data_IF_401088653504
#
_entry.id   IF_401088653504
#
_cell.length_a   1.000
_cell.length_b   1.000
_cell.length_c   1.000
_cell.angle_alpha   90.00
_cell.angle_beta   90.00
_cell.angle_gamma   90.00
#
_symmetry.space_group_name_H-M   'P 1'
#
loop_
_entity.id
_entity.type
_entity.pdbx_description
1 polymer ?
#
# COMPACT_ATOMS: atom_id res chain seq x y z
N UNK A 1 -2.93 -1.23 9.06
CA UNK A 1 -3.68 -1.19 8.60
C UNK A 1 -3.51 -3.01 7.95
N UNK A 2 -4.41 -3.66 8.37
CA UNK A 2 -4.17 -5.15 7.93
C UNK A 2 -5.68 -5.07 6.99
N UNK A 3 -5.35 -5.57 5.84
CA UNK A 3 -6.33 -5.73 4.69
C UNK A 3 -6.22 -7.46 4.33
N UNK A 4 -7.50 -7.78 3.79
CA UNK A 4 -7.41 -8.84 3.31
C UNK A 4 -7.09 -9.19 1.80
N UNK A 5 -7.23 -8.12 0.94
CA UNK A 5 -6.90 -8.48 -0.66
C UNK A 5 -7.03 -6.58 -1.15
N UNK A 6 -5.65 -6.47 -2.07
CA UNK A 6 -5.77 -5.08 -2.74
C UNK A 6 -6.52 -5.36 -3.80
N UNK A 7 -7.91 -5.53 -4.47
CA UNK A 7 -8.76 -5.87 -5.94
C UNK A 7 -9.17 -4.68 -5.95
N UNK A 8 -8.73 -3.73 -6.38
CA UNK A 8 -8.84 -2.87 -7.77
C UNK A 8 -9.10 -3.24 -8.79
N UNK A 9 -10.30 -3.84 -8.58
CA UNK A 9 -10.96 -4.40 -10.60
C UNK A 9 -10.65 -2.99 -11.57
N UNK A 10 -10.40 -1.92 -11.57
CA UNK A 10 -9.99 -1.10 -12.15
C UNK A 10 -8.34 -0.39 -11.89
N UNK A 11 -8.12 -0.40 -12.86
CA UNK A 11 -6.39 0.09 -12.49
C UNK A 11 -6.09 1.74 -12.46
N UNK A 12 -7.07 2.45 -11.22
CA UNK A 12 -7.66 4.06 -11.59
C UNK A 12 -6.92 4.07 -10.24
N UNK A 13 -6.02 5.86 -10.06
CA UNK A 13 -5.94 6.28 -9.29
C UNK A 13 -6.95 7.01 -8.09
N UNK A 14 -7.94 7.09 -9.16
CA UNK A 14 -9.27 7.75 -8.54
C UNK A 14 -9.61 6.68 -6.97
N UNK A 15 -9.71 5.08 -7.27
CA UNK A 15 -10.33 4.15 -6.61
C UNK A 15 -9.41 4.09 -5.84
N UNK A 16 -8.06 3.99 -5.54
CA UNK A 16 -7.23 3.78 -4.33
C UNK A 16 -7.20 5.25 -3.80
N UNK A 17 -6.99 6.18 -4.44
CA UNK A 17 -7.21 7.47 -3.68
C UNK A 17 -8.67 7.48 -2.34
N UNK A 18 -9.84 7.00 -3.19
CA UNK A 18 -10.93 6.44 -2.49
C UNK A 18 -11.26 6.05 -1.56
N UNK A 19 -10.68 4.83 -1.41
CA UNK A 19 -9.98 3.84 -0.23
C UNK A 19 -9.10 4.51 0.43
N UNK A 20 -8.07 5.01 0.13
CA UNK A 20 -7.30 5.93 1.54
C UNK A 20 -7.88 6.64 2.18
N UNK A 21 -9.21 7.73 1.66
CA UNK A 21 -9.79 8.75 1.96
C UNK A 21 -11.05 7.92 3.14
N UNK A 22 -11.24 6.61 2.22
CA UNK A 22 -12.19 6.04 3.65
C UNK A 22 -11.40 5.56 4.83
N UNK A 23 -10.22 5.27 4.94
CA UNK A 23 -9.33 4.91 6.44
C UNK A 23 -8.63 6.73 7.08
N UNK A 24 -8.58 7.05 6.21
CA UNK A 24 -7.63 8.44 6.60
C UNK A 24 -8.41 10.25 5.44
N UNK A 25 -9.33 10.41 6.67
CA UNK A 25 -10.14 11.51 5.76
C UNK A 25 -9.00 12.88 5.48
N UNK A 26 -7.92 12.72 6.11
CA UNK A 26 -7.03 13.97 5.84
C UNK A 26 -5.62 13.77 4.83
N UNK A 27 -4.81 14.03 4.12
CA UNK A 27 -4.09 13.41 3.17
C UNK A 27 -2.69 13.17 4.00
N UNK A 28 -1.73 12.27 4.01
CA UNK A 28 -0.78 11.91 5.08
C UNK A 28 0.00 11.02 3.98
N UNK A 29 1.40 11.05 4.26
CA UNK A 29 2.03 10.44 3.51
C UNK A 29 1.64 8.63 4.13
N UNK A 30 1.68 7.50 3.15
CA UNK A 30 1.50 6.25 3.22
C UNK A 30 2.20 5.14 2.61
N UNK A 31 2.30 3.80 3.13
CA UNK A 31 2.66 3.01 2.31
C UNK A 31 1.61 1.98 2.36
N UNK A 32 1.67 1.42 1.10
CA UNK A 32 1.09 0.08 0.73
C UNK A 32 2.10 -0.74 0.50
N UNK A 33 2.04 -2.21 0.90
CA UNK A 33 2.44 -2.83 1.05
C UNK A 33 1.85 -4.33 0.95
N UNK A 34 1.38 -4.38 -0.80
CA UNK A 34 0.59 -5.19 -1.60
C UNK A 34 1.92 -6.35 -1.65
N UNK A 35 0.70 -7.64 -1.48
CA UNK A 35 1.26 -9.21 -1.75
C UNK A 35 2.03 -9.71 -3.41
N UNK A 36 3.15 -10.28 -3.22
CA UNK A 36 3.80 -10.39 -4.58
C UNK A 36 3.04 -10.37 -5.87
N UNK A 37 3.12 -9.76 -6.68
CA UNK A 37 3.03 -9.56 -7.81
C UNK A 37 1.73 -9.01 -7.99
N UNK A 38 0.99 -8.47 -7.17
CA UNK A 38 -0.02 -7.36 -7.52
C UNK A 38 0.43 -6.31 -8.38
N UNK A 39 1.38 -5.74 -9.40
CA UNK A 39 1.29 -4.68 -10.04
C UNK A 39 -0.15 -3.78 -10.55
N UNK A 40 -1.04 -4.39 -10.40
CA UNK A 40 -2.54 -3.52 -10.58
C UNK A 40 -2.40 -2.22 -9.41
N UNK A 41 -2.27 -2.80 -8.34
CA UNK A 41 -1.94 -2.10 -7.31
C UNK A 41 -0.49 -0.84 -7.24
N UNK A 42 0.37 -1.72 -7.67
CA UNK A 42 1.26 -0.72 -7.94
C UNK A 42 1.25 0.79 -9.05
N UNK A 43 0.74 0.30 -10.34
CA UNK A 43 0.40 1.14 -11.43
C UNK A 43 -0.70 2.20 -10.85
N UNK A 44 -1.92 1.60 -10.24
CA UNK A 44 -2.72 2.53 -9.93
C UNK A 44 -2.79 3.13 -8.76
N UNK A 45 -1.39 3.17 -7.85
CA UNK A 45 -1.31 3.54 -6.92
C UNK A 45 0.37 4.86 -6.77
N UNK A 46 1.06 4.27 -7.70
CA UNK A 46 2.16 5.21 -8.38
C UNK A 46 2.47 6.77 -8.68
N UNK A 47 0.96 7.08 -8.86
CA UNK A 47 1.01 8.42 -9.29
C UNK A 47 -0.17 9.31 -8.34
N UNK A 48 -0.45 8.56 -7.10
CA UNK A 48 -1.22 9.44 -5.92
C UNK A 48 0.34 10.29 -5.22
N UNK A 49 -0.01 11.92 -5.72
CA UNK A 49 1.19 12.74 -5.02
C UNK A 49 0.80 12.43 -3.18
N UNK A 50 2.34 12.80 -2.24
CA UNK A 50 2.42 13.01 -1.36
C UNK A 50 2.14 11.62 -0.07
N UNK A 51 1.62 10.49 -0.97
CA UNK A 51 0.60 9.76 -0.19
C UNK A 51 1.35 8.40 0.00
N UNK A 52 2.21 8.01 -1.16
CA UNK A 52 2.39 6.13 -1.17
C UNK A 52 3.40 6.14 -1.78
N UNK A 53 4.34 5.11 -1.47
CA UNK A 53 5.07 4.36 -1.29
C UNK A 53 4.60 2.53 -1.98
N UNK A 54 4.37 1.90 -2.83
CA UNK A 54 4.09 0.63 -3.33
C UNK A 54 5.43 -0.51 -2.86
N UNK A 55 5.86 -1.04 -2.20
CA UNK A 55 6.75 -1.93 -1.83
C UNK A 55 6.30 -3.22 -1.76
N UNK A 56 7.26 -4.12 -2.35
CA UNK A 56 7.21 -5.70 -2.00
C UNK A 56 7.00 -6.11 -0.45
N UNK A 57 6.70 -6.24 0.35
CA UNK A 57 7.14 -6.86 1.41
C UNK A 57 8.57 -7.07 2.20
N UNK A 58 9.21 -7.84 1.07
CA UNK A 58 10.72 -7.70 1.49
C UNK A 58 11.54 -6.61 1.37
N UNK A 59 11.26 -5.68 0.44
CA UNK A 59 11.31 -3.98 -0.02
C UNK A 59 11.38 -3.14 1.22
N UNK A 60 10.80 -3.37 1.88
CA UNK A 60 10.27 -2.68 2.88
C UNK A 60 11.26 -2.28 3.87
N UNK A 61 11.58 -0.90 4.21
CA UNK A 61 13.00 -0.12 5.05
C UNK A 61 12.79 0.32 6.17
N UNK A 62 12.83 0.74 7.26
CA UNK A 62 13.06 0.92 8.30
C UNK A 62 12.83 3.17 8.04
N UNK A 63 13.46 3.23 7.29
CA UNK A 63 13.86 4.27 6.59
C UNK A 63 11.98 5.05 6.39
N UNK A 64 11.35 4.33 5.49
CA UNK A 64 9.73 4.22 5.06
C UNK A 64 8.86 4.21 6.27
N UNK A 65 9.05 3.22 7.04
CA UNK A 65 8.11 3.00 8.34
C UNK A 65 8.43 4.84 9.42
N UNK A 66 9.51 5.17 8.76
CA UNK A 66 9.82 6.08 9.82
C UNK A 66 9.03 7.62 9.34
N UNK A 67 9.03 7.77 7.75
CA UNK A 67 8.99 8.60 6.87
C UNK A 67 7.41 8.61 6.62
N UNK A 68 6.00 7.65 7.06
CA UNK A 68 4.94 7.79 6.27
C UNK A 68 4.46 7.35 7.86
N UNK A 69 3.02 8.02 7.90
CA UNK A 69 2.44 8.18 9.56
C UNK A 69 1.97 6.75 9.64
N UNK A 70 1.28 6.20 8.18
CA UNK A 70 0.24 4.64 8.03
C UNK A 70 1.07 4.18 7.04
N UNK A 71 1.06 2.44 7.71
CA UNK A 71 1.23 1.25 6.44
C UNK A 71 0.12 0.41 6.46
N UNK A 72 -0.06 -0.02 5.18
CA UNK A 72 -1.26 -0.96 5.05
C UNK A 72 -0.61 -2.18 4.43
N UNK A 73 -1.27 -3.28 5.33
CA UNK A 73 -0.28 -4.45 4.47
C UNK A 73 -1.62 -5.57 4.67
N UNK A 74 -1.05 -6.46 3.25
CA UNK A 74 -1.83 -6.92 2.40
C UNK A 74 -1.77 -8.63 3.36
N UNK A 75 -2.85 -9.44 3.65
CA UNK A 75 -2.65 -10.39 4.40
C UNK A 75 -1.46 -11.45 4.18
N UNK A 76 -1.66 -11.74 2.37
CA UNK A 76 -0.59 -12.46 2.40
C UNK A 76 1.00 -11.88 2.01
N UNK A 77 1.02 -10.29 2.26
CA UNK A 77 2.59 -9.83 2.20
C UNK A 77 3.19 -10.48 3.39
N UNK A 78 2.09 -9.95 4.97
CA UNK A 78 2.72 -10.59 6.22
C UNK A 78 3.52 -11.92 6.27
N UNK A 79 2.13 -12.86 5.77
CA UNK A 79 3.18 -14.32 5.33
C UNK A 79 3.99 -14.28 5.00
N UNK A 80 4.48 -13.47 3.81
CA UNK A 80 5.58 -13.42 3.13
C UNK A 80 6.94 -12.80 4.13
N UNK A 81 6.70 -12.15 4.49
CA UNK A 81 7.58 -11.64 5.15
C UNK A 81 8.31 -12.29 6.80
N UNK A 82 7.19 -13.43 7.54
CA UNK A 82 7.30 -14.02 8.14
C UNK A 82 8.67 -15.63 7.35
N UNK A 83 8.57 -15.64 6.51
CA UNK A 83 9.02 -16.83 6.06
C UNK A 83 10.72 -16.06 5.63
N UNK A 84 10.80 -15.61 6.31
CA UNK A 84 12.40 -14.59 5.88
C UNK A 84 12.85 -14.50 7.27
#
# INVERSE_FOLDING_TARGET
>A
FIIDDFSFGERKTKVVATFLKAFIPKPVGVVLVPKKGNADVTIAAKNIPKTLIVQNANSLDTYECLAHKYVFFEKDAITEMKQE
#
